data_IF_224615330466
#
_entry.id   IF_224615330466
#
_cell.length_a   1.000
_cell.length_b   1.000
_cell.length_c   1.000
_cell.angle_alpha   90.00
_cell.angle_beta   90.00
_cell.angle_gamma   90.00
#
_symmetry.space_group_name_H-M   'P 1'
#
loop_
_entity.id
_entity.type
_entity.pdbx_description
1 polymer ?
#
# COMPACT_ATOMS: atom_id res chain seq x y z
N UNK A 1 -16.27 -11.69 13.97
CA UNK A 1 -16.29 -10.39 14.01
C UNK A 1 -16.44 -10.08 12.47
N UNK A 2 -17.60 -9.12 12.55
CA UNK A 2 -17.99 -8.52 11.24
C UNK A 2 -17.60 -7.19 10.82
N UNK A 3 -16.91 -6.97 9.77
CA UNK A 3 -16.44 -5.41 9.78
C UNK A 3 -17.41 -5.06 8.17
N UNK A 4 -17.72 -3.12 8.59
CA UNK A 4 -18.37 -2.98 6.97
C UNK A 4 -17.64 -2.35 6.00
N UNK A 5 -16.28 -2.46 6.17
CA UNK A 5 -15.51 -2.05 5.06
C UNK A 5 -14.17 -2.99 4.98
N UNK A 6 -13.38 -2.92 3.98
CA UNK A 6 -12.07 -3.39 4.21
C UNK A 6 -10.98 -2.71 5.20
N UNK A 7 -11.37 -1.15 4.84
CA UNK A 7 -10.44 -0.30 5.87
C UNK A 7 -10.65 -0.82 7.84
N UNK A 8 -11.64 -1.14 7.98
CA UNK A 8 -11.83 -1.35 9.49
C UNK A 8 -11.18 -2.50 9.53
N UNK A 9 -11.01 -2.88 9.00
CA UNK A 9 -10.08 -4.58 9.16
C UNK A 9 -8.84 -4.00 9.20
N UNK A 10 -8.66 -3.66 8.77
CA UNK A 10 -6.88 -2.77 8.90
C UNK A 10 -6.57 -2.49 10.26
N UNK A 11 -5.39 -2.98 10.42
CA UNK A 11 -4.88 -3.02 12.23
C UNK A 11 -5.05 -4.24 13.07
N UNK A 12 -5.00 -3.86 14.62
CA UNK A 12 -5.54 -5.03 15.47
C UNK A 12 -5.05 -5.97 15.18
N UNK A 13 -3.75 -6.31 14.14
CA UNK A 13 -2.74 -7.76 13.73
C UNK A 13 -2.35 -8.12 15.26
N UNK A 14 -2.67 -9.23 15.76
CA UNK A 14 -1.75 -9.79 17.01
C UNK A 14 -0.44 -9.90 17.09
N UNK A 15 -0.06 -10.00 18.03
CA UNK A 15 1.66 -10.24 18.25
C UNK A 15 1.89 -12.35 18.21
N UNK A 16 2.69 -12.86 18.09
CA UNK A 16 3.08 -13.69 18.73
C UNK A 16 4.71 -13.57 19.55
N UNK A 17 4.42 -14.04 20.71
CA UNK A 17 5.87 -14.55 21.16
C UNK A 17 7.09 -15.77 20.75
N UNK A 18 7.73 -15.35 20.21
CA UNK A 18 9.24 -15.94 20.07
C UNK A 18 9.70 -16.88 21.17
N UNK A 19 9.07 -17.43 21.61
CA UNK A 19 9.43 -17.82 22.89
C UNK A 19 10.86 -18.95 22.48
N UNK A 20 11.14 -19.39 21.48
CA UNK A 20 11.69 -21.03 20.67
C UNK A 20 13.08 -19.93 20.75
N UNK A 21 13.11 -18.86 20.27
CA UNK A 21 14.29 -18.18 19.77
C UNK A 21 14.58 -17.79 20.55
N UNK A 22 14.14 -17.07 21.99
CA UNK A 22 14.10 -16.90 23.33
C UNK A 22 15.12 -17.99 23.60
N UNK A 23 14.89 -19.25 23.52
CA UNK A 23 15.21 -20.07 24.25
C UNK A 23 16.73 -20.71 23.11
N UNK A 24 16.70 -20.72 22.41
CA UNK A 24 17.86 -21.50 21.31
C UNK A 24 18.85 -20.21 21.80
N UNK A 25 18.67 -18.86 21.51
CA UNK A 25 19.97 -18.01 21.61
C UNK A 25 19.77 -17.44 23.19
N UNK A 26 19.29 -18.27 24.15
CA UNK A 26 19.53 -17.42 25.93
C UNK A 26 19.29 -16.05 25.64
N UNK A 27 18.16 -15.35 25.48
CA UNK A 27 17.83 -14.18 25.56
C UNK A 27 16.77 -13.97 26.88
N UNK A 28 17.59 -13.48 27.78
CA UNK A 28 16.53 -12.94 29.00
C UNK A 28 15.77 -11.76 29.05
N UNK A 29 15.18 -11.80 27.90
CA UNK A 29 13.83 -10.62 27.58
C UNK A 29 12.45 -11.55 26.81
N UNK A 30 11.44 -11.16 26.60
CA UNK A 30 10.56 -11.52 25.88
C UNK A 30 10.21 -10.83 24.36
N UNK A 31 10.41 -11.49 23.67
CA UNK A 31 10.64 -10.91 21.85
C UNK A 31 9.23 -11.57 21.11
N UNK A 32 8.52 -10.49 20.83
CA UNK A 32 7.26 -10.15 20.63
C UNK A 32 7.42 -10.10 18.78
N UNK A 33 6.56 -11.11 17.88
CA UNK A 33 6.62 -10.14 16.42
C UNK A 33 5.32 -10.16 16.03
N UNK A 34 5.57 -8.77 15.87
CA UNK A 34 3.87 -8.16 15.25
C UNK A 34 3.23 -8.45 13.78
N UNK A 35 2.18 -9.33 13.96
CA UNK A 35 1.91 -10.06 12.43
C UNK A 35 1.46 -9.34 11.49
N UNK A 36 1.64 -8.36 10.86
CA UNK A 36 1.59 -6.94 9.95
C UNK A 36 1.20 -7.88 8.70
N UNK A 37 1.72 -8.63 8.71
CA UNK A 37 1.14 -9.52 7.38
C UNK A 37 -0.42 -9.62 7.17
N UNK A 38 -0.97 -10.08 8.36
CA UNK A 38 -2.33 -10.00 8.46
C UNK A 38 -3.18 -8.80 8.20
N UNK A 39 -2.75 -7.61 7.90
CA UNK A 39 -3.95 -6.67 7.61
C UNK A 39 -3.82 -7.26 6.36
N UNK A 40 -5.44 -6.72 5.96
CA UNK A 40 -6.21 -7.21 4.55
C UNK A 40 -4.93 -6.83 3.10
N UNK A 41 -4.24 -6.05 2.83
CA UNK A 41 -3.01 -5.71 1.95
C UNK A 41 -1.91 -6.11 2.10
N UNK A 42 -1.81 -7.27 3.18
CA UNK A 42 -0.99 -8.06 3.78
C UNK A 42 0.53 -7.12 4.24
N UNK A 43 0.37 -6.50 4.68
CA UNK A 43 1.07 -4.94 5.21
C UNK A 43 0.90 -3.93 6.26
N UNK A 44 2.13 -3.88 6.91
CA UNK A 44 1.74 -2.28 7.84
C UNK A 44 1.65 -1.80 6.96
N UNK A 45 1.94 -1.32 5.64
CA UNK A 45 1.82 -0.25 4.81
C UNK A 45 0.03 0.17 4.99
N UNK A 46 -0.73 -0.62 4.68
CA UNK A 46 -2.19 -0.29 4.96
C UNK A 46 -2.86 0.18 5.86
N UNK A 47 -2.04 0.09 7.01
CA UNK A 47 -2.27 1.75 8.02
C UNK A 47 -1.75 2.72 7.14
N UNK A 48 -0.70 2.81 7.28
CA UNK A 48 0.09 4.25 6.59
C UNK A 48 -0.85 4.61 4.87
N UNK A 49 -1.72 3.74 4.37
CA UNK A 49 -2.55 3.95 3.17
C UNK A 49 -3.57 4.85 3.83
N UNK A 50 -4.31 4.20 4.92
CA UNK A 50 -6.00 4.21 5.54
C UNK A 50 -5.75 5.89 5.70
N UNK A 51 -4.30 6.01 7.26
CA UNK A 51 -4.59 7.48 7.53
C UNK A 51 -3.92 8.39 6.19
N UNK A 52 -3.32 8.05 4.91
CA UNK A 52 -3.21 9.19 3.93
C UNK A 52 -4.25 9.90 3.49
N UNK A 53 -5.32 8.61 3.36
CA UNK A 53 -6.60 8.57 2.79
C UNK A 53 -7.64 9.78 3.65
N UNK A 54 -7.51 9.05 4.88
CA UNK A 54 -8.33 9.57 5.87
C UNK A 54 -7.85 11.28 5.87
N UNK A 55 -6.70 11.26 6.36
CA UNK A 55 -6.13 13.18 6.81
C UNK A 55 -5.88 14.01 5.51
N UNK A 56 -5.69 13.12 4.46
CA UNK A 56 -5.89 13.84 2.97
C UNK A 56 -7.47 14.65 2.93
N UNK A 57 -8.37 13.83 3.54
CA UNK A 57 -9.56 14.01 2.87
C UNK A 57 -10.33 13.47 1.86
N UNK A 58 -9.52 12.41 1.10
CA UNK A 58 -9.88 12.01 0.42
C UNK A 58 -11.24 11.25 0.17
N UNK A 59 -11.79 11.89 -0.91
CA UNK A 59 -13.32 11.33 -0.69
C UNK A 59 -13.83 10.50 -2.18
N UNK A 60 -14.76 10.04 -2.10
CA UNK A 60 -15.53 9.13 -3.45
C UNK A 60 -15.41 9.77 -5.08
N UNK A 61 -14.59 9.73 -5.63
CA UNK A 61 -14.81 10.52 -7.21
C UNK A 61 -13.02 11.01 -7.38
N UNK A 62 -12.79 11.40 -6.01
CA UNK A 62 -11.55 11.67 -6.03
C UNK A 62 -10.54 11.08 -7.08
N UNK A 63 -9.27 11.60 -7.63
CA UNK A 63 -8.21 10.80 -7.55
C UNK A 63 -6.76 10.89 -7.41
N UNK A 64 -6.51 9.67 -6.47
CA UNK A 64 -4.78 9.67 -6.42
C UNK A 64 -4.10 10.10 -7.39
N UNK A 65 -3.17 10.01 -7.40
CA UNK A 65 -1.98 9.96 -8.21
C UNK A 65 -0.41 9.81 -7.46
N UNK A 66 -0.24 8.58 -7.45
CA UNK A 66 0.82 8.09 -6.75
C UNK A 66 2.29 7.53 -7.44
N UNK A 67 3.25 8.03 -7.15
CA UNK A 67 4.63 6.97 -7.15
C UNK A 67 5.39 6.14 -6.89
N UNK A 68 4.93 5.07 -6.80
CA UNK A 68 4.87 3.89 -6.26
C UNK A 68 5.14 2.49 -6.80
N UNK A 69 5.97 1.88 -6.08
CA UNK A 69 5.77 0.28 -6.41
C UNK A 69 5.93 -1.22 -5.21
N UNK A 70 5.62 -0.19 -4.18
CA UNK A 70 5.75 -1.13 -3.37
C UNK A 70 4.20 -1.44 -2.43
N UNK A 71 4.64 -1.64 -0.78
CA UNK A 71 2.98 -1.97 -0.66
C UNK A 71 2.21 -0.96 0.19
N UNK A 72 2.81 0.42 0.07
CA UNK A 72 2.14 1.65 0.18
C UNK A 72 0.66 1.51 -0.91
N UNK A 73 1.45 1.78 -2.23
CA UNK A 73 1.17 1.88 -3.42
C UNK A 73 -0.36 0.70 -3.22
N UNK A 74 0.01 -0.76 -2.80
CA UNK A 74 -0.87 -1.96 -2.41
C UNK A 74 -2.29 -1.54 -1.62
N UNK A 75 -1.61 -1.12 -0.62
CA UNK A 75 -2.46 -0.29 0.69
C UNK A 75 -3.50 0.79 -0.06
N UNK A 76 -2.89 1.87 -1.09
CA UNK A 76 -3.88 3.00 -1.16
C UNK A 76 -4.96 2.36 -2.75
N UNK A 77 -4.26 1.29 -2.93
CA UNK A 77 -4.99 0.76 -4.59
C UNK A 77 -6.70 -0.23 -3.49
N UNK A 78 -6.22 -0.47 -2.74
CA UNK A 78 -7.14 -1.47 -2.05
C UNK A 78 -7.87 -0.81 -1.22
N UNK A 79 -7.41 0.71 -0.75
CA UNK A 79 -8.67 1.38 -0.09
C UNK A 79 -8.99 2.02 -0.97
N UNK A 80 -9.24 2.58 -1.98
CA UNK A 80 -9.54 3.09 -2.82
C UNK A 80 -10.49 2.61 -3.87
N UNK A 81 -10.00 1.44 -4.26
CA UNK A 81 -11.17 0.15 -4.60
C UNK A 81 -12.38 0.54 -4.00
N UNK A 82 -12.29 0.24 -2.68
CA UNK A 82 -12.98 0.23 -1.60
C UNK A 82 -14.06 1.03 -1.00
N UNK A 83 -13.84 2.59 -1.78
CA UNK A 83 -14.20 3.96 -1.31
C UNK A 83 -14.54 4.44 -2.66
N UNK A 84 -14.67 3.86 -3.91
CA UNK A 84 -14.99 4.53 -5.13
C UNK A 84 -14.12 5.74 -5.31
N UNK A 85 -12.73 5.90 -4.82
CA UNK A 85 -11.86 6.87 -5.42
C UNK A 85 -11.37 6.19 -6.41
N UNK A 86 -10.41 7.26 -7.07
CA UNK A 86 -10.09 6.49 -8.63
C UNK A 86 -8.17 6.46 -8.21
N UNK A 87 -7.54 5.90 -8.74
CA UNK A 87 -6.08 5.88 -8.45
C UNK A 87 -5.30 5.24 -9.83
N UNK A 88 -4.16 6.10 -10.05
CA UNK A 88 -3.41 6.50 -10.82
C UNK A 88 -1.95 5.91 -10.25
N UNK A 89 -1.34 4.69 -10.51
CA UNK A 89 0.40 4.14 -10.15
C UNK A 89 0.96 4.68 -11.19
N UNK A 90 2.01 5.31 -10.67
CA UNK A 90 3.39 5.48 -11.45
C UNK A 90 4.57 5.09 -11.29
N UNK A 91 5.64 3.96 -12.18
CA UNK A 91 6.36 3.03 -11.69
C UNK A 91 7.09 2.80 -12.72
N UNK A 92 8.76 2.52 -12.94
CA UNK A 92 9.63 2.11 -13.98
C UNK A 92 8.97 0.83 -14.35
N UNK A 93 9.10 0.82 -15.72
CA UNK A 93 9.22 -0.69 -16.41
C UNK A 93 9.35 -1.68 -15.65
N UNK A 94 10.74 -1.48 -15.06
CA UNK A 94 11.13 -2.77 -14.36
C UNK A 94 10.31 -3.29 -13.42
N UNK A 95 9.74 -2.94 -12.86
CA UNK A 95 8.70 -3.67 -11.86
C UNK A 95 7.78 -4.86 -12.19
N UNK A 96 7.87 -6.05 -11.26
CA UNK A 96 7.14 -7.14 -11.70
C UNK A 96 5.62 -7.30 -12.35
N UNK A 97 5.45 -7.92 -12.67
CA UNK A 97 4.13 -7.70 -13.65
C UNK A 97 3.47 -8.25 -12.99
N UNK A 98 3.26 -9.01 -11.67
CA UNK A 98 2.55 -9.27 -10.72
C UNK A 98 2.17 -8.25 -10.24
N UNK A 99 2.62 -7.02 -9.39
CA UNK A 99 1.98 -5.81 -8.80
C UNK A 99 1.70 -5.29 -10.14
N UNK A 100 1.90 -5.14 -11.49
CA UNK A 100 0.91 -4.38 -12.44
C UNK A 100 -0.37 -4.94 -12.48
N UNK A 101 -0.73 -6.79 -12.19
CA UNK A 101 -1.96 -7.45 -12.68
C UNK A 101 -2.37 -7.02 -11.08
N UNK A 102 -2.07 -6.92 -9.59
CA UNK A 102 -2.62 -6.64 -8.34
C UNK A 102 -3.21 -5.11 -8.86
N UNK A 103 -2.65 -3.97 -9.10
CA UNK A 103 -2.73 -2.85 -9.07
C UNK A 103 -4.28 -2.95 -10.03
N UNK A 104 -4.18 -3.33 -11.12
CA UNK A 104 -5.48 -3.92 -12.47
C UNK A 104 -6.85 -4.42 -11.41
N UNK A 105 -6.14 -5.56 -10.87
CA UNK A 105 -7.35 -6.37 -9.91
C UNK A 105 -7.57 -5.56 -9.05
N UNK A 106 -7.40 -4.17 -8.93
CA UNK A 106 -7.93 -3.17 -7.81
C UNK A 106 -8.63 -2.00 -8.40
N UNK A 107 -8.39 -2.18 -10.12
CA UNK A 107 -9.13 -1.39 -10.73
C UNK A 107 -8.55 0.32 -10.73
N UNK A 108 -7.22 -0.07 -10.25
CA UNK A 108 -6.24 1.12 -10.49
C UNK A 108 -6.08 1.06 -12.00
N UNK A 109 -5.15 2.40 -12.40
CA UNK A 109 -4.62 2.69 -13.80
C UNK A 109 -3.21 2.67 -13.34
N UNK A 110 -2.36 1.91 -13.90
CA UNK A 110 -0.79 1.90 -14.21
C UNK A 110 -0.17 2.81 -15.04
N UNK A 111 0.63 3.40 -15.07
CA UNK A 111 1.52 4.64 -15.94
C UNK A 111 2.78 3.77 -15.73
N UNK A 112 3.68 3.14 -16.46
CA UNK A 112 5.28 3.08 -16.57
C UNK A 112 5.94 4.11 -17.02
N UNK A 113 7.45 3.97 -16.60
CA UNK A 113 8.20 4.97 -16.66
C UNK A 113 9.79 4.37 -17.55
N UNK A 114 10.75 4.93 -18.26
CA UNK A 114 11.33 4.04 -18.61
C UNK A 114 12.52 3.91 -16.79
N UNK A 115 12.78 2.31 -16.99
CA UNK A 115 13.40 2.06 -16.15
C UNK A 115 14.45 2.68 -15.46
N UNK A 116 15.41 3.16 -16.58
CA UNK A 116 16.65 3.81 -16.32
C UNK A 116 16.58 5.22 -15.63
N UNK A 117 14.97 5.87 -15.51
CA UNK A 117 14.83 7.14 -14.95
C UNK A 117 14.57 6.66 -13.38
N UNK A 118 14.61 5.55 -13.46
CA UNK A 118 14.07 4.87 -11.77
C UNK A 118 13.00 5.45 -10.96
N UNK A 119 12.71 5.44 -9.72
CA UNK A 119 11.68 6.22 -9.08
C UNK A 119 11.46 7.60 -9.29
N UNK A 120 12.33 8.55 -9.83
CA UNK A 120 12.50 9.61 -9.95
C UNK A 120 11.85 10.16 -11.44
N UNK A 121 12.12 9.25 -12.17
CA UNK A 121 11.06 9.23 -13.28
C UNK A 121 9.47 9.23 -13.11
N UNK A 122 9.26 8.54 -12.76
CA UNK A 122 8.02 8.14 -11.67
C UNK A 122 7.54 9.39 -11.15
N UNK A 123 8.22 9.86 -9.85
CA UNK A 123 7.96 11.33 -9.42
C UNK A 123 7.52 12.24 -10.52
N UNK A 124 8.62 12.42 -11.46
CA UNK A 124 8.20 13.46 -12.15
C UNK A 124 7.28 13.10 -13.24
N UNK A 125 6.82 12.42 -13.63
CA UNK A 125 5.00 11.95 -14.51
C UNK A 125 4.17 12.06 -13.22
N UNK A 126 4.52 11.67 -12.43
CA UNK A 126 3.31 11.95 -11.30
C UNK A 126 2.73 13.63 -11.41
N UNK A 127 4.18 14.61 -11.17
CA UNK A 127 3.83 15.94 -11.34
C UNK A 127 3.36 16.49 -12.61
N UNK A 128 3.26 15.87 -13.69
CA UNK A 128 2.96 16.30 -14.80
C UNK A 128 1.89 15.92 -14.95
N UNK A 129 1.47 14.48 -14.89
CA UNK A 129 0.10 14.31 -14.47
C UNK A 129 -1.09 15.04 -13.78
N UNK A 130 -1.34 15.52 -12.38
CA UNK A 130 -1.30 16.14 -11.56
C UNK A 130 -1.44 17.61 -11.77
N UNK A 131 -0.39 18.56 -13.01
CA UNK A 131 -1.22 19.52 -13.71
C UNK A 131 -1.61 18.85 -14.94
N UNK A 132 -2.18 17.90 -15.37
CA UNK A 132 -3.00 17.73 -16.84
C UNK A 132 -4.38 17.42 -16.32
N UNK A 133 -4.33 17.14 -15.09
CA UNK A 133 -5.95 17.11 -14.62
C UNK A 133 -6.26 17.57 -13.67
N UNK A 134 -5.97 18.66 -12.75
CA UNK A 134 -6.15 20.21 -12.52
C UNK A 134 -6.88 21.14 -13.28
#
# INVERSE_FOLDING_TARGET
>A
MIYNSISDAIGNTPLIRLSKIEKIFGIDAEIYAKLESMNPGGSAKDRVALNMIKRGGITEGMTIIEPTSGNTGIGLAMIAASCGINAIFIMPDTMTHERIKLFHAYGAKVVTTPGELGMQGAVDKAEDLKNEIV
#
